data_IF_053896863827
#
_entry.id   IF_053896863827
#
_cell.length_a   1.000
_cell.length_b   1.000
_cell.length_c   1.000
_cell.angle_alpha   90.00
_cell.angle_beta   90.00
_cell.angle_gamma   90.00
#
_symmetry.space_group_name_H-M   'P 1'
#
loop_
_entity.id
_entity.type
_entity.pdbx_description
1 polymer ?
#
# COMPACT_ATOMS: atom_id res chain seq x y z
N UNK A 1 -10.73 -37.14 -1.13
CA UNK A 1 -9.41 -36.36 -0.67
C UNK A 1 -9.81 -36.00 0.77
N UNK A 2 -8.44 -36.57 1.10
CA UNK A 2 -8.38 -36.30 2.49
C UNK A 2 -8.47 -34.50 3.12
N UNK A 3 -9.24 -33.82 3.07
CA UNK A 3 -9.09 -32.26 3.27
C UNK A 3 -8.41 -31.75 4.46
N UNK A 4 -7.66 -33.22 5.18
CA UNK A 4 -6.66 -32.65 6.50
C UNK A 4 -5.23 -32.52 5.82
N UNK A 5 -5.14 -33.30 4.24
CA UNK A 5 -3.99 -32.85 4.13
C UNK A 5 -3.19 -31.65 3.12
N UNK A 6 -4.73 -31.29 3.08
CA UNK A 6 -4.78 -29.29 2.06
C UNK A 6 -3.67 -28.82 2.95
N UNK A 7 -3.99 -28.88 4.55
CA UNK A 7 -2.83 -28.15 5.71
C UNK A 7 -2.28 -28.41 6.28
N UNK A 8 -1.44 -29.57 6.06
CA UNK A 8 -0.61 -30.58 6.63
C UNK A 8 0.55 -30.89 5.39
N UNK A 9 0.21 -30.93 4.36
CA UNK A 9 1.54 -31.01 3.34
C UNK A 9 0.45 -30.40 2.09
N UNK A 10 0.76 -29.05 1.93
CA UNK A 10 0.26 -28.45 0.66
C UNK A 10 0.64 -29.09 -0.67
N UNK A 11 2.11 -29.36 -0.35
CA UNK A 11 2.52 -29.50 -1.71
C UNK A 11 2.37 -30.81 -2.21
N UNK A 12 2.33 -32.06 -1.58
CA UNK A 12 2.16 -33.31 -1.54
C UNK A 12 0.03 -33.46 -2.16
N UNK A 13 -0.45 -32.03 -1.83
CA UNK A 13 -1.94 -31.93 -1.78
C UNK A 13 -1.85 -31.22 -3.32
N UNK A 14 -1.46 -30.67 -3.32
CA UNK A 14 -0.93 -30.21 -4.87
C UNK A 14 -0.68 -31.04 -6.08
N UNK A 15 0.29 -31.79 -5.85
CA UNK A 15 0.22 -33.10 -6.81
C UNK A 15 -1.03 -33.40 -6.93
N UNK A 16 -1.45 -34.20 -6.36
CA UNK A 16 -2.81 -35.13 -5.97
C UNK A 16 -3.79 -34.30 -6.78
N UNK A 17 -3.95 -32.94 -6.52
CA UNK A 17 -4.94 -32.02 -6.91
C UNK A 17 -4.79 -31.86 -8.95
N UNK A 18 -3.48 -31.89 -9.03
CA UNK A 18 -2.95 -31.55 -10.66
C UNK A 18 -3.08 -33.09 -10.92
N UNK A 19 -3.12 -34.03 -10.47
CA UNK A 19 -2.98 -35.38 -11.12
C UNK A 19 -5.09 -35.70 -11.54
N UNK A 20 -5.59 -35.55 -10.63
CA UNK A 20 -6.72 -35.16 -10.46
C UNK A 20 -7.86 -34.35 -11.60
N UNK A 21 -6.70 -33.40 -11.69
CA UNK A 21 -7.30 -32.63 -12.89
C UNK A 21 -7.48 -32.48 -14.22
N UNK A 22 -6.05 -33.17 -14.47
CA UNK A 22 -5.53 -34.20 -15.82
C UNK A 22 -7.00 -35.36 -16.49
N UNK A 23 -7.14 -36.29 -15.59
CA UNK A 23 -7.63 -37.02 -15.19
C UNK A 23 -9.12 -36.50 -15.71
N UNK A 24 -9.62 -35.88 -14.97
CA UNK A 24 -11.03 -35.37 -15.84
C UNK A 24 -11.35 -34.55 -16.61
N UNK A 25 -10.19 -33.62 -17.20
CA UNK A 25 -10.02 -33.37 -18.14
C UNK A 25 -10.15 -34.50 -19.58
N UNK A 26 -9.16 -34.85 -18.94
CA UNK A 26 -9.48 -35.87 -20.27
C UNK A 26 -10.46 -37.28 -20.25
N UNK A 27 -11.48 -36.94 -19.39
CA UNK A 27 -12.61 -37.72 -19.42
C UNK A 27 -12.85 -39.34 -18.77
N UNK A 28 -11.99 -38.92 -17.88
CA UNK A 28 -11.71 -39.84 -16.90
C UNK A 28 -12.53 -39.89 -15.55
N UNK A 29 -13.48 -40.63 -15.55
CA UNK A 29 -13.97 -40.37 -14.01
C UNK A 29 -13.81 -40.25 -12.47
N UNK A 30 -13.49 -40.11 -12.10
CA UNK A 30 -12.18 -39.48 -10.93
C UNK A 30 -13.68 -39.40 -10.02
N UNK A 31 -13.76 -41.01 -8.85
CA UNK A 31 -14.53 -40.61 -7.60
C UNK A 31 -14.04 -40.16 -6.51
N UNK A 32 -13.13 -39.83 -6.42
CA UNK A 32 -12.51 -38.99 -5.31
C UNK A 32 -12.13 -37.77 -4.99
N UNK A 33 -12.87 -36.85 -6.10
CA UNK A 33 -12.99 -35.18 -6.08
C UNK A 33 -14.58 -34.90 -5.66
N UNK A 34 -14.41 -33.94 -4.67
CA UNK A 34 -16.07 -33.89 -4.45
C UNK A 34 -16.68 -32.94 -5.40
N UNK A 35 -17.95 -33.62 -5.28
CA UNK A 35 -18.97 -33.79 -6.24
C UNK A 35 -19.28 -31.55 -7.11
N UNK A 36 -19.16 -31.29 -5.62
CA UNK A 36 -19.27 -29.44 -6.30
C UNK A 36 -18.13 -29.27 -7.23
N UNK A 37 -16.97 -29.50 -7.18
CA UNK A 37 -15.59 -29.11 -7.38
C UNK A 37 -15.75 -29.93 -9.34
N UNK A 38 -16.04 -31.35 -9.29
CA UNK A 38 -16.52 -31.17 -10.61
C UNK A 38 -17.52 -30.89 -11.15
N UNK A 39 -18.58 -30.58 -10.69
CA UNK A 39 -20.06 -29.68 -11.04
C UNK A 39 -19.62 -28.32 -11.76
N UNK A 40 -18.39 -28.16 -10.86
CA UNK A 40 -17.60 -26.54 -11.18
C UNK A 40 -16.75 -26.53 -12.22
N UNK A 41 -15.90 -27.38 -12.42
CA UNK A 41 -15.21 -27.23 -13.64
C UNK A 41 -16.06 -27.95 -14.57
N UNK A 42 -17.23 -28.34 -14.83
CA UNK A 42 -17.95 -29.21 -16.01
C UNK A 42 -19.29 -28.13 -16.38
N UNK A 43 -19.26 -27.04 -15.73
CA UNK A 43 -20.30 -26.07 -16.17
C UNK A 43 -19.18 -24.76 -16.59
N UNK A 44 -18.11 -24.87 -16.45
CA UNK A 44 -16.94 -23.60 -17.10
C UNK A 44 -16.68 -24.65 -18.07
N UNK A 45 -16.65 -25.43 -18.26
CA UNK A 45 -16.00 -26.47 -19.28
C UNK A 45 -17.50 -26.48 -20.80
N UNK A 46 -18.87 -26.33 -20.06
CA UNK A 46 -19.90 -25.94 -20.73
C UNK A 46 -20.14 -24.74 -21.24
N UNK A 47 -19.46 -23.84 -20.71
CA UNK A 47 -19.39 -22.65 -21.71
C UNK A 47 -18.38 -22.40 -22.23
N UNK A 48 -17.06 -23.16 -22.44
CA UNK A 48 -16.40 -23.15 -23.11
C UNK A 48 -15.30 -22.65 -22.71
N UNK A 49 -15.14 -22.66 -21.36
CA UNK A 49 -13.62 -22.40 -21.15
C UNK A 49 -13.18 -23.40 -21.18
N UNK A 50 -11.54 -23.07 -21.61
CA UNK A 50 -10.28 -24.62 -21.61
C UNK A 50 -9.50 -23.88 -20.56
N UNK A 51 -9.25 -25.10 -19.74
CA UNK A 51 -8.22 -25.48 -18.89
C UNK A 51 -6.94 -24.87 -18.99
N UNK A 52 -6.39 -24.38 -20.60
CA UNK A 52 -5.58 -23.53 -21.02
C UNK A 52 -5.79 -22.42 -21.20
N UNK A 53 -7.02 -21.71 -21.12
CA UNK A 53 -6.98 -20.47 -21.00
C UNK A 53 -6.04 -19.50 -20.37
N UNK A 54 -5.54 -18.71 -21.31
CA UNK A 54 -4.23 -17.61 -20.70
C UNK A 54 -4.84 -16.02 -20.07
N UNK A 55 -5.85 -15.59 -20.42
CA UNK A 55 -6.37 -14.62 -20.01
C UNK A 55 -8.01 -14.58 -19.89
N UNK A 56 -8.62 -13.83 -18.73
CA UNK A 56 -9.71 -13.77 -18.64
C UNK A 56 -10.55 -12.40 -19.51
N UNK A 57 -11.97 -12.25 -19.78
CA UNK A 57 -12.31 -11.24 -20.19
C UNK A 57 -12.02 -10.06 -19.85
N UNK A 58 -11.73 -8.95 -20.92
CA UNK A 58 -11.75 -7.69 -20.38
C UNK A 58 -13.41 -6.91 -20.13
N UNK A 59 -14.02 -6.70 -19.70
CA UNK A 59 -14.94 -5.99 -19.84
C UNK A 59 -15.15 -4.35 -19.75
N UNK A 60 -14.11 -3.49 -19.05
CA UNK A 60 -13.78 -1.91 -19.14
C UNK A 60 -12.46 -1.94 -19.04
N UNK A 61 -11.80 -0.82 -20.06
CA UNK A 61 -10.62 -0.11 -19.34
C UNK A 61 -9.87 0.31 -18.24
N UNK A 62 -8.55 0.64 -17.62
CA UNK A 62 -8.99 0.91 -16.24
C UNK A 62 -8.85 2.19 -15.94
N UNK A 63 -9.36 3.25 -16.85
CA UNK A 63 -10.06 4.78 -16.56
C UNK A 63 -11.18 4.13 -16.57
N UNK A 64 -12.30 3.52 -17.20
CA UNK A 64 -13.67 3.20 -16.55
C UNK A 64 -14.32 2.94 -15.55
N UNK A 65 -13.44 1.69 -15.32
CA UNK A 65 -13.24 1.17 -13.55
C UNK A 65 -12.95 2.07 -12.93
N UNK A 66 -12.59 3.27 -12.57
CA UNK A 66 -11.99 4.55 -12.10
C UNK A 66 -13.61 5.11 -11.75
N UNK A 67 -14.42 5.27 -12.72
CA UNK A 67 -15.70 5.80 -13.23
C UNK A 67 -16.75 5.00 -12.25
N UNK A 68 -16.80 3.62 -12.69
CA UNK A 68 -17.51 2.43 -11.47
C UNK A 68 -17.12 2.25 -10.43
N UNK A 69 -15.78 2.65 -9.77
CA UNK A 69 -15.67 2.54 -8.64
C UNK A 69 -16.48 3.44 -7.50
N UNK A 70 -16.64 4.80 -8.35
CA UNK A 70 -16.85 5.95 -7.81
C UNK A 70 -17.84 6.20 -7.65
N UNK A 71 -18.99 5.40 -8.49
CA UNK A 71 -20.40 4.84 -8.28
C UNK A 71 -20.78 3.55 -7.50
N UNK A 72 -19.82 2.80 -7.53
CA UNK A 72 -20.10 1.59 -6.28
C UNK A 72 -20.53 1.69 -4.97
N UNK A 73 -21.35 0.96 -4.30
CA UNK A 73 -21.33 1.15 -2.68
C UNK A 73 -19.86 0.85 -1.92
N UNK A 74 -19.97 -0.49 -2.45
CA UNK A 74 -18.34 -1.00 -1.80
C UNK A 74 -17.03 0.40 -1.74
N UNK A 75 -17.50 1.27 -2.67
CA UNK A 75 -16.80 2.49 -2.14
C UNK A 75 -16.22 3.06 -0.83
N UNK A 76 -16.93 3.01 -0.36
CA UNK A 76 -17.54 3.11 0.94
C UNK A 76 -16.79 2.26 1.85
N UNK A 77 -16.75 1.27 1.75
CA UNK A 77 -15.98 -0.16 2.70
C UNK A 77 -14.85 -0.26 2.43
N UNK A 78 -14.23 0.08 0.98
CA UNK A 78 -12.62 -0.42 0.76
C UNK A 78 -11.52 0.36 1.40
N UNK A 79 -12.09 1.13 2.18
CA UNK A 79 -10.67 2.13 2.97
C UNK A 79 -10.25 0.81 4.26
N UNK A 80 -11.34 0.84 5.30
CA UNK A 80 -11.32 0.02 5.84
C UNK A 80 -11.33 -1.52 5.58
N UNK A 81 -11.43 -1.87 4.53
CA UNK A 81 -10.75 -3.56 4.21
C UNK A 81 -9.43 -3.56 3.93
N UNK A 82 -8.71 -2.50 3.17
CA UNK A 82 -7.43 -2.07 2.83
C UNK A 82 -6.84 -2.16 4.14
N UNK A 83 -7.32 -1.09 5.16
CA UNK A 83 -6.84 -1.29 6.08
C UNK A 83 -6.46 -2.04 7.00
N UNK A 84 -7.66 -3.45 7.06
CA UNK A 84 -7.63 -4.76 7.57
C UNK A 84 -6.83 -5.50 7.09
N UNK A 85 -6.48 -5.63 5.76
CA UNK A 85 -5.85 -6.71 5.01
C UNK A 85 -5.24 -7.01 4.00
N UNK A 86 -5.04 -5.35 3.90
CA UNK A 86 -3.69 -5.11 2.60
C UNK A 86 -2.89 -5.32 3.54
N UNK A 87 -1.52 -6.12 3.10
CA UNK A 87 -0.39 -6.70 3.37
C UNK A 87 0.71 -5.45 2.41
N UNK A 88 1.08 -4.13 3.38
CA UNK A 88 1.52 -3.47 2.40
C UNK A 88 3.18 -3.31 2.83
N UNK A 89 3.60 -4.69 3.65
CA UNK A 89 5.05 -5.12 3.73
C UNK A 89 5.68 -5.42 2.35
N UNK A 90 6.83 -5.16 2.15
CA UNK A 90 7.86 -5.27 1.39
C UNK A 90 7.60 -6.95 0.81
N UNK A 91 7.52 -7.61 1.19
CA UNK A 91 7.20 -9.10 1.39
C UNK A 91 5.87 -9.71 1.38
N UNK A 92 4.93 -8.93 1.65
CA UNK A 92 3.81 -8.98 1.36
C UNK A 92 3.49 -9.95 0.22
N UNK A 93 2.67 -10.71 0.93
CA UNK A 93 2.54 -12.54 0.37
C UNK A 93 0.60 -12.14 -0.66
N UNK A 94 0.06 -11.68 0.37
CA UNK A 94 -1.34 -11.81 -0.06
C UNK A 94 -2.08 -10.45 -1.14
N UNK A 95 -3.09 -10.85 -1.95
CA UNK A 95 -3.66 -9.65 -2.57
C UNK A 95 -5.12 -9.66 -2.56
N UNK A 96 -5.20 -8.34 -1.96
CA UNK A 96 -6.69 -7.94 -1.61
C UNK A 96 -7.51 -7.99 -3.09
N UNK A 97 -8.33 -8.50 -3.30
CA UNK A 97 -9.66 -8.35 -4.34
C UNK A 97 -10.99 -7.78 -4.20
N UNK A 98 -11.39 -6.87 -4.83
CA UNK A 98 -12.96 -6.59 -4.28
C UNK A 98 -13.16 -6.57 -6.10
N UNK A 99 -14.55 -7.26 -6.41
CA UNK A 99 -15.35 -7.29 -7.54
C UNK A 99 -16.77 -6.63 -7.54
N UNK A 100 -17.44 -6.22 -8.20
CA UNK A 100 -18.38 -6.19 -8.13
C UNK A 100 -19.40 -7.33 -8.34
N UNK A 101 -20.98 -7.65 -8.08
CA UNK A 101 -21.71 -8.50 -8.31
C UNK A 101 -21.60 -9.28 -9.65
N UNK A 102 -21.13 -9.01 -10.62
CA UNK A 102 -21.12 -9.43 -12.29
C UNK A 102 -19.36 -10.34 -12.49
N UNK A 103 -18.42 -10.15 -10.81
CA UNK A 103 -17.19 -11.01 -10.85
C UNK A 103 -16.01 -9.69 -11.81
N UNK A 104 -16.04 -8.75 -11.99
CA UNK A 104 -15.46 -7.89 -12.57
C UNK A 104 -14.95 -7.19 -11.70
N UNK A 105 -13.70 -6.98 -11.91
CA UNK A 105 -12.69 -6.22 -10.71
C UNK A 105 -11.94 -4.87 -10.43
N UNK A 106 -13.09 -4.72 -9.66
CA UNK A 106 -12.90 -2.88 -8.97
C UNK A 106 -11.51 -2.59 -8.58
N UNK A 107 -11.38 -3.46 -7.99
CA UNK A 107 -10.21 -3.08 -6.69
C UNK A 107 -9.03 -3.95 -6.72
N UNK A 108 -7.85 -4.13 -6.66
CA UNK A 108 -6.76 -4.60 -6.47
C UNK A 108 -5.51 -3.96 -5.48
N UNK A 109 -5.44 -4.68 -4.03
CA UNK A 109 -4.18 -4.10 -3.07
C UNK A 109 -3.27 -5.07 -2.78
N UNK A 110 -2.06 -4.97 -2.61
CA UNK A 110 -1.22 -5.96 -2.12
C UNK A 110 0.30 -4.99 -2.44
N UNK A 111 1.45 -5.76 -2.08
CA UNK A 111 2.83 -5.64 -2.67
C UNK A 111 2.75 -5.83 -3.79
N UNK A 112 4.42 -5.05 -4.44
CA UNK A 112 4.64 -4.79 -5.73
C UNK A 112 4.94 -6.05 -6.21
N UNK A 113 5.21 -7.20 -5.24
CA UNK A 113 5.83 -8.26 -6.32
C UNK A 113 4.53 -9.21 -6.04
N UNK A 114 3.43 -8.89 -5.53
CA UNK A 114 1.97 -9.97 -5.53
C UNK A 114 1.24 -9.28 -6.31
N UNK A 115 1.56 -7.75 -6.83
CA UNK A 115 0.71 -7.53 -7.72
C UNK A 115 1.26 -7.75 -9.33
N UNK A 116 2.53 -7.59 -9.34
CA UNK A 116 2.70 -8.94 -10.25
C UNK A 116 3.17 -9.81 -11.15
N UNK A 117 2.92 -10.37 -9.84
CA UNK A 117 2.60 -12.01 -10.17
C UNK A 117 1.03 -11.89 -10.41
N UNK A 118 0.15 -10.63 -10.36
CA UNK A 118 -1.16 -11.12 -10.16
C UNK A 118 -1.55 -10.62 -11.95
N UNK A 119 -0.41 -9.66 -12.03
CA UNK A 119 -0.59 -9.20 -14.19
C UNK A 119 -0.27 -9.87 -14.56
N UNK A 120 0.76 -11.31 -14.26
CA UNK A 120 0.86 -12.35 -15.59
C UNK A 120 -0.37 -13.33 -15.67
N UNK A 121 -1.83 -13.03 -14.74
CA UNK A 121 -2.52 -13.70 -14.92
C UNK A 121 -3.80 -13.09 -15.48
N UNK A 122 -3.59 -12.17 -15.86
CA UNK A 122 -3.85 -10.58 -16.63
C UNK A 122 -5.21 -10.31 -14.85
N UNK A 123 -5.30 -10.76 -13.97
CA UNK A 123 -5.74 -10.45 -12.31
C UNK A 123 -5.77 -9.15 -11.94
N UNK A 124 -6.56 -8.25 -13.04
CA UNK A 124 -5.66 -7.27 -13.39
C UNK A 124 -7.80 -6.09 -13.62
N UNK A 125 -7.43 -4.72 -12.99
CA UNK A 125 -8.75 -4.17 -12.37
C UNK A 125 -9.55 -4.05 -14.17
N UNK A 126 -10.83 -4.47 -14.51
CA UNK A 126 -11.42 -4.69 -15.71
C UNK A 126 -11.57 -5.82 -16.59
N UNK A 127 -10.80 -6.66 -15.52
CA UNK A 127 -11.08 -8.33 -15.95
C UNK A 127 -12.29 -9.02 -14.98
N UNK A 128 -12.95 -10.05 -15.94
CA UNK A 128 -14.21 -10.68 -15.36
C UNK A 128 -13.48 -12.10 -14.79
N UNK A 129 -13.88 -12.23 -13.52
CA UNK A 129 -13.51 -13.28 -13.08
C UNK A 129 -14.78 -13.93 -12.57
N UNK A 130 -15.84 -13.86 -13.39
CA UNK A 130 -16.88 -14.86 -13.29
C UNK A 130 -16.86 -15.96 -13.97
N UNK A 131 -17.75 -16.98 -13.66
CA UNK A 131 -17.24 -18.39 -14.11
C UNK A 131 -17.55 -17.99 -15.50
N UNK A 132 -17.71 -17.40 -16.26
CA UNK A 132 -18.36 -16.80 -18.02
C UNK A 132 -16.57 -16.20 -18.41
N UNK A 133 -16.09 -15.50 -17.77
CA UNK A 133 -14.91 -15.08 -18.04
C UNK A 133 -13.54 -15.70 -17.57
N UNK A 134 -13.21 -16.46 -17.13
CA UNK A 134 -12.11 -17.39 -16.60
C UNK A 134 -12.30 -18.91 -16.26
N UNK A 135 -13.65 -19.23 -15.76
CA UNK A 135 -13.91 -20.65 -15.56
C UNK A 135 -13.89 -20.32 -13.61
N UNK A 136 -13.94 -21.70 -13.49
CA UNK A 136 -13.67 -22.45 -11.33
C UNK A 136 -12.66 -21.67 -10.90
N UNK A 137 -13.06 -20.32 -10.48
CA UNK A 137 -11.90 -20.35 -9.58
C UNK A 137 -12.55 -19.73 -7.98
N UNK A 138 -12.05 -19.26 -7.11
CA UNK A 138 -13.11 -18.96 -6.09
C UNK A 138 -13.93 -17.48 -6.20
N UNK A 139 -13.40 -16.66 -7.17
CA UNK A 139 -14.60 -15.57 -7.37
C UNK A 139 -15.68 -16.24 -8.32
N UNK A 140 -15.80 -16.67 -8.93
CA UNK A 140 -16.87 -17.78 -9.80
C UNK A 140 -17.25 -18.16 -7.85
N UNK A 141 -17.04 -19.42 -8.16
CA UNK A 141 -17.57 -20.03 -7.20
C UNK A 141 -18.42 -19.28 -6.04
N UNK A 142 -17.70 -18.05 -5.27
CA UNK A 142 -18.53 -17.31 -4.33
C UNK A 142 -19.58 -16.75 -4.94
N UNK A 143 -19.50 -16.33 -6.02
CA UNK A 143 -20.96 -15.63 -7.02
C UNK A 143 -21.71 -16.85 -7.37
N UNK A 144 -21.27 -17.87 -7.78
CA UNK A 144 -22.63 -19.37 -7.95
C UNK A 144 -23.07 -19.58 -6.53
N UNK A 145 -22.12 -19.44 -5.51
CA UNK A 145 -22.98 -20.63 -4.32
C UNK A 145 -23.66 -19.50 -3.54
N UNK A 146 -22.67 -18.38 -3.65
CA UNK A 146 -23.09 -17.41 -3.14
C UNK A 146 -22.77 -17.47 -1.02
N UNK A 147 -21.83 -18.34 -1.22
CA UNK A 147 -21.32 -18.10 0.31
C UNK A 147 -19.74 -18.26 0.18
N UNK A 148 -19.05 -18.56 1.08
CA UNK A 148 -17.39 -18.10 1.35
C UNK A 148 -16.64 -19.58 0.79
N UNK A 149 -15.80 -19.19 0.21
CA UNK A 149 -15.37 -20.45 -0.95
C UNK A 149 -13.61 -20.32 -0.41
N UNK A 150 -13.01 -21.24 -0.52
CA UNK A 150 -11.51 -21.49 -0.90
C UNK A 150 -10.86 -22.49 -1.89
N UNK A 151 -10.43 -21.72 -2.52
CA UNK A 151 -9.71 -22.95 -3.61
C UNK A 151 -8.41 -22.67 -3.75
N UNK A 152 -7.90 -24.05 -4.02
CA UNK A 152 -6.31 -23.93 -3.50
C UNK A 152 -5.56 -24.63 -4.78
N UNK A 153 -4.88 -24.55 -5.11
CA UNK A 153 -4.04 -24.95 -6.50
C UNK A 153 -5.19 -25.53 -7.96
N UNK A 154 -4.64 -26.94 -8.11
CA UNK A 154 -5.66 -27.81 -9.45
C UNK A 154 -6.95 -27.88 -8.46
N UNK A 155 -7.38 -27.39 -7.85
CA UNK A 155 -9.20 -27.16 -7.36
C UNK A 155 -9.47 -25.67 -8.55
N UNK A 156 -8.59 -24.47 -9.07
CA UNK A 156 -8.93 -24.06 -10.08
C UNK A 156 -8.91 -24.60 -11.16
N UNK A 157 -9.50 -24.07 -12.30
CA UNK A 157 -10.08 -24.94 -13.94
C UNK A 157 -9.01 -24.80 -14.77
N UNK A 158 -8.60 -23.36 -14.50
CA UNK A 158 -7.11 -22.77 -15.48
C UNK A 158 -6.01 -23.45 -15.08
N UNK A 159 -5.09 -23.95 -15.67
CA UNK A 159 -3.56 -24.45 -15.30
C UNK A 159 -2.77 -23.23 -14.59
N UNK A 160 -3.10 -22.21 -15.39
CA UNK A 160 -2.14 -20.39 -14.66
C UNK A 160 -2.39 -20.28 -13.60
N UNK A 161 -3.65 -21.00 -12.77
CA UNK A 161 -3.92 -20.25 -11.51
C UNK A 161 -3.54 -21.49 -10.42
N UNK A 162 -2.85 -22.69 -10.91
CA UNK A 162 -2.59 -23.75 -9.78
C UNK A 162 -1.20 -23.57 -8.82
N UNK A 163 -0.58 -22.18 -9.12
CA UNK A 163 0.20 -21.34 -8.12
C UNK A 163 -0.59 -20.59 -7.19
N UNK A 164 -2.25 -20.94 -6.95
CA UNK A 164 -2.63 -19.61 -6.42
C UNK A 164 -3.38 -20.80 -5.37
N UNK A 165 -3.43 -19.66 -4.24
CA UNK A 165 -4.59 -20.04 -2.71
C UNK A 165 -5.52 -19.34 -2.84
N UNK A 166 -6.98 -19.02 -3.29
CA UNK A 166 -8.03 -18.16 -2.95
C UNK A 166 -8.73 -18.11 -2.04
N UNK A 167 -9.34 -17.36 -1.22
CA UNK A 167 -10.51 -17.34 -0.31
C UNK A 167 -11.45 -16.46 -0.61
N UNK A 168 -12.32 -16.61 -1.05
CA UNK A 168 -13.37 -15.70 -1.21
C UNK A 168 -14.54 -15.34 -1.04
N UNK A 169 -15.06 -14.53 -0.26
CA UNK A 169 -16.65 -14.30 -0.08
C UNK A 169 -17.17 -13.09 -0.17
N UNK A 170 -18.79 -13.86 -0.91
CA UNK A 170 -19.72 -12.39 -1.06
C UNK A 170 -20.44 -11.55 -0.02
N UNK A 171 -19.97 -10.38 -0.23
CA UNK A 171 -20.46 -9.22 0.08
C UNK A 171 -21.85 -8.60 -0.25
N UNK A 172 -22.82 -8.73 0.93
CA UNK A 172 -24.36 -8.62 0.66
C UNK A 172 -24.69 -6.66 0.80
N UNK A 173 -25.67 -6.29 0.37
CA UNK A 173 -26.46 -5.14 0.88
C UNK A 173 -27.40 -5.79 2.34
N UNK A 174 -26.89 -4.93 3.55
CA UNK A 174 -27.31 -5.17 4.31
C UNK A 174 -29.05 -4.75 4.58
N UNK A 175 -29.17 -4.00 3.64
CA UNK A 175 -30.85 -3.82 3.50
C UNK A 175 -31.58 -4.59 2.58
N UNK A 176 -30.97 -4.75 1.66
CA UNK A 176 -31.82 -5.82 0.49
C UNK A 176 -31.35 -6.81 0.26
N UNK A 177 -30.25 -7.71 0.71
CA UNK A 177 -29.46 -8.65 0.95
C UNK A 177 -29.41 -8.92 -0.30
N UNK A 178 -29.38 -8.11 -1.27
CA UNK A 178 -28.45 -7.99 -2.56
C UNK A 178 -27.20 -8.40 -2.73
N UNK A 179 -26.17 -9.06 -3.84
CA UNK A 179 -25.29 -9.31 -3.54
C UNK A 179 -24.35 -8.02 -4.31
N UNK A 180 -23.58 -7.36 -3.61
CA UNK A 180 -22.82 -6.00 -4.44
C UNK A 180 -21.27 -6.95 -4.49
N UNK A 181 -20.53 -7.70 -4.20
CA UNK A 181 -19.30 -7.99 -5.20
C UNK A 181 -18.73 -9.34 -4.26
N UNK A 182 -17.73 -9.44 -4.56
CA UNK A 182 -16.80 -10.66 -3.90
C UNK A 182 -15.61 -9.99 -3.02
N UNK A 183 -15.32 -9.77 -2.01
CA UNK A 183 -14.15 -9.95 -1.07
C UNK A 183 -13.03 -11.32 -1.47
N UNK A 184 -11.99 -11.15 -1.84
CA UNK A 184 -11.63 -12.34 -2.17
C UNK A 184 -9.53 -11.87 -2.22
N UNK A 185 -9.23 -12.81 -0.97
CA UNK A 185 -8.06 -12.63 -0.64
C UNK A 185 -6.81 -13.78 -1.05
N UNK A 186 -6.41 -13.62 -1.91
CA UNK A 186 -5.47 -14.63 -3.19
C UNK A 186 -3.86 -14.48 -2.83
N UNK A 187 -2.93 -15.68 -2.58
CA UNK A 187 -1.74 -15.63 -2.74
C UNK A 187 -1.30 -16.78 -3.03
N UNK A 188 0.00 -17.44 -2.52
CA UNK A 188 0.81 -18.31 -2.63
C UNK A 188 0.84 -19.15 -2.17
N UNK A 189 0.56 -20.58 -2.20
CA UNK A 189 -0.16 -22.02 -1.80
C UNK A 189 0.54 -22.12 -0.86
N UNK A 190 1.44 -21.29 0.01
CA UNK A 190 1.80 -21.36 1.32
C UNK A 190 0.72 -20.57 2.11
N UNK A 191 0.24 -19.30 1.98
CA UNK A 191 -0.35 -18.87 2.41
C UNK A 191 -1.90 -18.73 2.93
N UNK A 192 -2.28 -20.35 2.18
CA UNK A 192 -3.82 -20.81 2.73
C UNK A 192 -3.86 -21.66 3.98
N UNK A 193 -4.17 -20.81 4.99
CA UNK A 193 -4.87 -21.34 6.21
C UNK A 193 -6.44 -21.28 6.47
N UNK A 194 -6.25 -21.98 7.35
CA UNK A 194 -7.86 -22.06 7.68
C UNK A 194 -8.61 -20.63 8.19
N UNK A 195 -7.40 -20.04 9.29
CA UNK A 195 -7.80 -18.79 9.72
C UNK A 195 -7.70 -17.63 8.70
N UNK A 196 -7.34 -17.48 7.42
CA UNK A 196 -7.44 -16.79 6.46
C UNK A 196 -9.13 -16.78 5.88
N UNK A 197 -10.04 -18.13 5.98
CA UNK A 197 -11.60 -18.02 5.73
C UNK A 197 -12.28 -17.15 6.57
N UNK A 198 -11.55 -17.41 8.24
CA UNK A 198 -12.18 -16.73 9.22
C UNK A 198 -11.66 -15.48 8.87
N UNK A 199 -10.43 -14.85 8.41
CA UNK A 199 -10.34 -13.26 8.57
C UNK A 199 -11.59 -12.86 7.50
N UNK A 200 -11.19 -13.52 6.52
CA UNK A 200 -11.82 -13.07 5.12
C UNK A 200 -13.71 -12.44 5.29
N UNK A 201 -14.16 -14.19 6.57
CA UNK A 201 -15.90 -13.64 6.54
C UNK A 201 -15.58 -12.51 7.82
N UNK A 202 -14.77 -12.19 8.54
CA UNK A 202 -14.78 -11.06 9.63
C UNK A 202 -15.17 -9.82 9.16
N UNK A 203 -14.10 -9.49 7.57
CA UNK A 203 -14.03 -8.71 6.95
C UNK A 203 -15.26 -8.08 6.25
N UNK A 204 -15.65 -10.02 5.75
CA UNK A 204 -16.92 -9.01 5.12
C UNK A 204 -17.97 -8.72 5.69
N UNK A 205 -18.30 -9.21 7.62
CA UNK A 205 -19.29 -9.18 8.27
C UNK A 205 -19.01 -7.68 8.81
N UNK A 206 -17.62 -7.21 8.92
CA UNK A 206 -17.71 -5.56 9.19
C UNK A 206 -17.85 -4.63 7.99
N UNK A 207 -17.62 -4.92 6.93
CA UNK A 207 -17.92 -4.29 5.65
C UNK A 207 -19.41 -4.29 5.44
N UNK A 208 -20.03 -4.93 5.67
CA UNK A 208 -21.34 -5.38 5.54
C UNK A 208 -22.13 -4.50 7.24
N UNK A 209 -21.89 -4.38 8.04
CA UNK A 209 -22.22 -3.58 9.15
C UNK A 209 -21.62 -2.06 8.88
N UNK A 210 -20.50 -1.35 8.43
CA UNK A 210 -20.49 -0.02 8.23
C UNK A 210 -21.06 0.34 6.71
N UNK A 211 -21.76 -0.29 6.22
CA UNK A 211 -22.34 -0.01 4.82
C UNK A 211 -24.30 -0.25 5.58
N UNK A 212 -24.40 -0.23 6.79
CA UNK A 212 -25.51 -0.75 7.33
C UNK A 212 -25.33 0.39 8.06
N UNK A 213 -24.69 0.81 9.12
CA UNK A 213 -24.45 2.08 9.71
C UNK A 213 -24.25 3.39 8.56
N UNK A 214 -23.59 3.30 7.46
CA UNK A 214 -24.11 4.22 6.37
C UNK A 214 -25.46 4.79 6.18
N UNK A 215 -25.84 3.65 5.93
CA UNK A 215 -27.65 3.98 5.66
C UNK A 215 -28.17 4.44 6.43
N UNK A 216 -28.21 4.21 7.52
CA UNK A 216 -28.86 4.68 9.12
C UNK A 216 -28.42 6.59 9.39
N UNK A 217 -27.32 7.12 8.77
CA UNK A 217 -27.23 8.23 8.49
C UNK A 217 -25.99 8.43 9.25
N UNK A 218 -25.69 7.60 10.85
CA UNK A 218 -24.31 7.88 11.31
C UNK A 218 -23.10 7.98 10.46
N UNK A 219 -22.37 8.96 10.33
CA UNK A 219 -21.21 9.22 9.75
C UNK A 219 -20.29 8.30 9.86
N UNK A 220 -19.48 7.58 8.95
CA UNK A 220 -18.68 6.27 8.99
C UNK A 220 -17.57 7.15 10.13
N UNK A 221 -17.22 7.09 11.63
CA UNK A 221 -16.49 8.55 11.99
C UNK A 221 -15.15 7.56 11.98
N UNK A 222 -14.34 8.88 11.70
CA UNK A 222 -12.93 9.03 12.06
C UNK A 222 -13.18 8.89 13.93
N UNK A 223 -12.12 8.58 14.25
CA UNK A 223 -12.16 8.79 16.20
C UNK A 223 -12.47 10.05 16.50
N UNK A 224 -13.48 9.83 17.67
CA UNK A 224 -14.29 10.78 18.11
C UNK A 224 -13.47 12.26 18.80
N UNK A 225 -13.17 13.50 18.27
CA UNK A 225 -12.90 14.50 18.88
C UNK A 225 -14.00 14.55 19.95
N UNK A 226 -13.44 15.12 20.89
CA UNK A 226 -13.62 15.92 22.33
C UNK A 226 -14.72 17.18 21.92
N UNK A 227 -15.73 17.50 22.39
CA UNK A 227 -16.90 18.68 21.43
C UNK A 227 -16.07 19.30 21.68
N UNK A 228 -15.91 20.58 21.06
CA UNK A 228 -15.93 22.20 20.96
C UNK A 228 -17.30 22.47 19.93
N UNK A 229 -17.99 23.19 20.69
CA UNK A 229 -19.55 23.87 20.44
C UNK A 229 -19.16 24.45 18.88
N UNK A 230 -20.38 23.99 18.02
CA UNK A 230 -20.25 24.73 16.29
C UNK A 230 -21.82 25.59 16.63
N UNK A 231 -21.39 26.97 16.02
CA UNK A 231 -22.73 27.18 15.56
C UNK A 231 -22.74 26.57 14.03
N UNK A 232 -24.10 26.14 13.82
CA UNK A 232 -24.78 26.32 12.73
C UNK A 232 -24.98 27.52 11.96
N UNK A 233 -24.52 27.68 10.41
CA UNK A 233 -25.28 28.09 9.12
C UNK A 233 -24.87 27.40 8.09
N UNK A 234 -25.79 27.06 7.25
CA UNK A 234 -26.05 26.33 6.19
C UNK A 234 -26.20 27.57 5.76
N UNK A 235 -25.36 27.31 4.04
CA UNK A 235 -25.23 27.99 2.67
C UNK A 235 -24.82 26.64 2.11
N UNK A 236 -25.01 26.88 1.07
CA UNK A 236 -25.44 26.13 -0.61
C UNK A 236 -23.64 25.51 -1.21
N UNK A 237 -23.84 24.34 -1.14
CA UNK A 237 -22.45 23.50 -1.89
C UNK A 237 -22.72 24.14 -3.70
N UNK A 238 -21.63 25.34 -3.45
CA UNK A 238 -20.54 25.46 -4.87
C UNK A 238 -19.56 24.88 -4.73
N UNK A 239 -18.69 24.03 -5.62
CA UNK A 239 -17.51 23.39 -5.32
C UNK A 239 -16.71 24.73 -5.29
N UNK A 240 -16.11 24.45 -4.03
CA UNK A 240 -14.51 25.51 -3.50
C UNK A 240 -13.72 25.47 -4.03
N UNK A 241 -12.89 26.12 -4.84
CA UNK A 241 -11.66 25.96 -5.63
C UNK A 241 -10.41 25.29 -4.47
N UNK A 242 -9.97 23.80 -4.66
CA UNK A 242 -9.29 23.26 -3.76
C UNK A 242 -7.86 24.67 -3.36
N UNK A 243 -7.94 24.41 -2.02
CA UNK A 243 -6.87 25.37 -1.23
C UNK A 243 -5.52 25.19 -2.03
N UNK A 244 -4.85 25.86 -2.67
CA UNK A 244 -3.71 25.90 -2.75
C UNK A 244 -2.72 25.17 -1.71
N UNK A 245 -1.71 24.62 -2.26
CA UNK A 245 -1.00 23.53 -1.41
C UNK A 245 0.16 24.63 -1.26
N UNK A 246 0.14 24.83 0.38
CA UNK A 246 1.75 25.44 1.03
C UNK A 246 2.62 24.35 0.96
N UNK A 247 2.60 23.73 1.84
CA UNK A 247 4.23 22.74 2.04
C UNK A 247 3.62 21.29 2.23
N UNK A 248 4.86 20.66 2.13
CA UNK A 248 5.02 19.33 2.53
C UNK A 248 5.38 18.49 3.55
N UNK A 249 5.07 17.51 4.62
CA UNK A 249 5.91 17.07 5.76
C UNK A 249 6.28 16.15 5.38
N UNK A 250 7.35 15.43 4.98
CA UNK A 250 7.56 14.13 4.35
C UNK A 250 9.14 13.73 5.72
N UNK A 251 9.18 14.41 6.46
CA UNK A 251 10.03 13.86 8.05
C UNK A 251 9.65 13.26 8.99
N UNK A 252 10.07 11.98 9.45
CA UNK A 252 9.12 11.03 10.03
C UNK A 252 8.27 10.21 9.21
N UNK A 253 6.83 9.26 10.06
CA UNK A 253 6.25 8.43 9.99
C UNK A 253 5.27 8.80 9.46
N UNK A 254 4.60 10.07 9.41
CA UNK A 254 3.09 10.73 9.01
C UNK A 254 3.03 11.62 8.13
N UNK A 255 4.05 11.61 6.24
CA UNK A 255 4.10 12.38 5.64
C UNK A 255 2.66 12.77 5.49
N UNK A 256 1.99 13.77 5.35
CA UNK A 256 1.13 15.07 5.00
C UNK A 256 1.24 16.25 4.17
N UNK A 257 0.34 16.51 3.22
CA UNK A 257 0.07 17.91 2.74
C UNK A 257 -0.15 18.73 3.44
N UNK A 258 0.32 19.94 3.44
CA UNK A 258 -0.71 21.41 4.35
C UNK A 258 -1.12 22.11 2.90
N UNK A 259 -2.39 22.93 3.13
CA UNK A 259 -2.82 23.74 2.36
C UNK A 259 -2.61 25.22 3.22
N UNK A 260 -3.23 25.94 1.90
CA UNK A 260 -3.17 27.78 2.40
C UNK A 260 -4.62 28.08 3.85
N UNK A 261 -5.61 27.10 3.80
CA UNK A 261 -6.74 26.90 4.46
C UNK A 261 -6.43 26.64 5.84
N UNK A 262 -4.87 26.12 6.14
CA UNK A 262 -4.90 25.47 7.64
C UNK A 262 -5.07 23.99 7.24
N UNK A 263 -5.34 23.37 6.51
CA UNK A 263 -5.67 22.07 6.36
C UNK A 263 -4.89 21.20 6.22
N UNK A 264 -4.25 20.07 7.00
CA UNK A 264 -3.68 19.17 6.92
C UNK A 264 -3.96 17.75 6.22
N UNK A 265 -3.57 17.64 5.20
CA UNK A 265 -3.99 16.38 4.46
C UNK A 265 -3.24 15.04 4.79
N UNK A 266 -3.04 13.96 5.37
CA UNK A 266 -2.06 12.87 5.07
C UNK A 266 -1.49 12.11 4.22
N UNK A 267 -1.10 11.80 3.69
CA UNK A 267 -0.35 11.34 2.43
C UNK A 267 -0.02 9.61 2.82
N UNK A 268 -0.63 8.87 1.26
CA UNK A 268 0.10 7.40 2.18
C UNK A 268 1.78 7.26 1.75
N UNK A 269 2.94 6.19 2.11
CA UNK A 269 3.51 6.37 2.00
C UNK A 269 3.92 6.30 0.68
N UNK A 270 3.65 5.80 -0.26
CA UNK A 270 3.91 5.38 -1.83
C UNK A 270 3.58 6.80 -2.16
N UNK A 271 2.53 7.92 -2.11
CA UNK A 271 2.64 9.23 -2.45
C UNK A 271 3.61 10.25 -1.97
N UNK A 272 4.17 9.95 -0.47
CA UNK A 272 5.35 10.86 -0.03
C UNK A 272 5.85 10.18 -0.48
N UNK A 273 6.18 9.36 -0.89
CA UNK A 273 7.73 8.43 -1.76
C UNK A 273 8.24 9.42 -3.24
N UNK A 274 7.21 9.50 -3.65
CA UNK A 274 6.82 10.41 -5.55
C UNK A 274 7.07 11.34 -4.94
N UNK A 275 6.13 12.22 -3.82
CA UNK A 275 6.72 13.51 -3.49
C UNK A 275 7.98 13.85 -3.27
N UNK A 276 8.42 13.12 -2.54
CA UNK A 276 10.19 12.83 -2.27
C UNK A 276 11.21 13.03 -3.04
N UNK A 277 10.70 12.05 -4.31
CA UNK A 277 11.53 12.18 -5.21
C UNK A 277 11.33 13.12 -6.45
N UNK A 278 10.38 13.71 -6.61
CA UNK A 278 10.21 15.04 -7.22
C UNK A 278 10.54 16.09 -6.38
N UNK A 279 10.40 16.27 -5.03
CA UNK A 279 11.30 17.55 -4.47
C UNK A 279 13.00 17.10 -4.64
N UNK A 280 13.40 16.55 -4.87
CA UNK A 280 14.92 15.79 -4.80
C UNK A 280 15.45 16.21 -6.23
N UNK A 281 14.68 16.41 -7.09
CA UNK A 281 14.66 16.95 -8.54
C UNK A 281 14.13 18.11 -8.96
N UNK A 282 14.78 19.17 -9.26
CA UNK A 282 14.13 20.34 -10.08
C UNK A 282 13.78 20.14 -11.23
N UNK A 283 14.52 19.68 -12.34
CA UNK A 283 14.26 18.82 -13.49
C UNK A 283 12.50 18.42 -14.05
N UNK A 284 12.30 17.60 -12.60
CA UNK A 284 11.80 16.53 -12.70
C UNK A 284 11.69 15.26 -13.16
N UNK A 285 10.92 14.22 -13.47
CA UNK A 285 11.12 12.90 -13.77
C UNK A 285 9.65 12.48 -14.63
N UNK A 286 10.37 11.44 -15.19
CA UNK A 286 9.59 11.15 -16.73
C UNK A 286 9.14 10.01 -15.76
N UNK A 287 7.37 9.19 -16.46
CA UNK A 287 6.84 8.35 -15.60
C UNK A 287 7.89 6.71 -15.65
N UNK A 288 8.80 6.71 -16.42
CA UNK A 288 9.84 5.74 -16.34
C UNK A 288 11.15 5.81 -15.33
N UNK A 289 11.30 6.59 -15.58
CA UNK A 289 12.15 6.93 -14.10
C UNK A 289 11.88 6.90 -12.75
N UNK A 290 11.00 7.70 -12.33
CA UNK A 290 9.81 6.96 -11.36
C UNK A 290 9.42 5.93 -10.85
N UNK A 291 9.35 4.56 -12.08
CA UNK A 291 8.90 3.49 -12.58
C UNK A 291 9.84 2.74 -11.73
N UNK A 292 11.51 2.79 -12.21
CA UNK A 292 12.48 2.99 -12.41
C UNK A 292 12.87 3.07 -10.73
N UNK A 293 13.33 4.07 -10.28
CA UNK A 293 13.46 4.50 -8.30
C UNK A 293 12.65 4.09 -7.58
N UNK A 294 11.54 3.82 -8.28
CA UNK A 294 10.20 2.98 -7.14
C UNK A 294 10.23 1.59 -7.09
N UNK A 295 10.72 0.77 -8.17
CA UNK A 295 10.18 -0.68 -8.30
C UNK A 295 11.48 -1.66 -9.35
N UNK A 296 12.28 -0.58 -9.17
CA UNK A 296 13.31 -1.27 -9.87
C UNK A 296 13.11 -1.68 -11.62
N UNK A 297 13.69 -2.59 -12.08
CA UNK A 297 13.89 -2.59 -13.63
C UNK A 297 12.37 -3.62 -13.77
N UNK A 298 11.53 -4.16 -12.65
CA UNK A 298 10.14 -4.47 -13.23
C UNK A 298 8.98 -3.13 -12.76
N UNK A 299 9.87 -1.82 -13.14
CA UNK A 299 8.71 -0.74 -12.69
C UNK A 299 7.78 -0.63 -14.18
N UNK A 300 6.60 -0.87 -13.95
CA UNK A 300 5.58 -0.06 -14.85
C UNK A 300 4.86 1.25 -14.79
N UNK A 301 5.78 1.96 -15.97
CA UNK A 301 4.96 3.56 -15.76
C UNK A 301 3.61 3.46 -15.61
N UNK A 302 2.76 2.91 -16.17
CA UNK A 302 1.27 3.13 -16.02
C UNK A 302 0.50 2.90 -14.46
N UNK A 303 1.73 2.19 -13.57
CA UNK A 303 1.30 2.70 -12.17
C UNK A 303 1.60 3.31 -11.94
N UNK A 304 2.76 4.30 -12.11
CA UNK A 304 3.16 5.92 -11.89
C UNK A 304 1.97 6.29 -12.53
N UNK A 305 1.68 6.34 -13.75
CA UNK A 305 0.87 8.03 -13.77
C UNK A 305 -0.38 7.52 -13.25
N UNK A 306 -0.68 6.53 -12.87
CA UNK A 306 -2.33 6.24 -12.09
C UNK A 306 -1.96 7.10 -11.16
N UNK A 307 -0.68 6.86 -9.89
CA UNK A 307 -0.38 7.41 -8.60
C UNK A 307 -0.59 9.31 -8.73
N UNK A 308 0.25 9.26 -10.43
CA UNK A 308 0.63 10.42 -10.28
C UNK A 308 -0.94 11.56 -10.74
N UNK A 309 -1.99 10.48 -10.99
CA UNK A 309 -3.03 11.56 -11.09
C UNK A 309 -3.90 11.43 -10.14
N UNK A 310 -3.44 10.54 -8.83
CA UNK A 310 -4.75 10.72 -7.56
C UNK A 310 -3.63 11.44 -6.86
N UNK A 311 -2.10 11.64 -6.64
CA UNK A 311 -1.64 12.87 -6.38
C UNK A 311 -1.83 14.42 -7.27
N UNK A 312 -1.73 14.59 -8.25
CA UNK A 312 -2.54 15.83 -8.58
C UNK A 312 -3.78 16.16 -8.80
N UNK A 313 -4.82 15.07 -8.27
CA UNK A 313 -6.35 14.98 -7.81
C UNK A 313 -6.47 15.57 -6.36
N UNK A 314 -5.43 15.20 -5.74
CA UNK A 314 -5.01 15.57 -4.55
C UNK A 314 -4.46 17.44 -4.20
N UNK A 315 -3.10 17.63 -5.28
CA UNK A 315 -2.63 18.92 -4.98
C UNK A 315 -3.01 19.64 -6.29
N UNK A 316 -3.77 19.35 -7.17
CA UNK A 316 -4.14 20.06 -7.87
C UNK A 316 -2.70 20.58 -8.67
N UNK A 317 -3.24 21.94 -9.18
CA UNK A 317 -1.57 22.45 -10.46
C UNK A 317 -0.74 22.77 -9.53
N UNK A 318 -0.61 22.20 -8.69
CA UNK A 318 1.13 22.16 -7.77
C UNK A 318 2.33 20.93 -8.37
N UNK A 319 1.61 20.21 -8.98
CA UNK A 319 2.29 19.25 -9.70
C UNK A 319 2.32 19.38 -11.42
N UNK A 320 3.21 19.72 -11.89
CA UNK A 320 3.13 19.70 -13.73
C UNK A 320 4.03 18.89 -14.12
N UNK A 321 3.19 18.54 -15.31
CA UNK A 321 3.38 17.00 -16.36
C UNK A 321 4.38 17.24 -17.46
N UNK A 322 5.06 16.31 -17.62
CA UNK A 322 5.87 16.28 -18.97
C UNK A 322 7.36 17.11 -18.57
N UNK A 323 8.12 16.82 -17.58
CA UNK A 323 8.20 15.48 -16.70
C UNK A 323 7.13 15.84 -15.83
N UNK A 324 7.33 15.17 -14.82
CA UNK A 324 6.32 15.09 -13.31
C UNK A 324 7.73 16.02 -12.59
N UNK A 325 7.20 17.02 -12.06
CA UNK A 325 7.79 18.15 -11.22
C UNK A 325 7.03 19.01 -10.28
N UNK A 326 7.24 19.56 -9.06
CA UNK A 326 6.58 20.29 -8.13
C UNK A 326 6.53 21.26 -8.62
N UNK A 327 5.40 22.24 -8.38
CA UNK A 327 5.36 23.90 -9.24
C UNK A 327 5.89 24.57 -8.56
N UNK A 328 6.85 25.80 -9.01
CA UNK A 328 6.71 27.14 -8.08
C UNK A 328 6.56 27.24 -6.85
N UNK A 329 5.46 27.21 -6.66
CA UNK A 329 4.73 27.14 -5.91
C UNK A 329 4.81 26.26 -4.61
N UNK A 330 5.52 25.26 -4.71
CA UNK A 330 5.38 23.92 -3.78
C UNK A 330 7.29 23.63 -3.82
N UNK A 331 7.77 23.81 -4.62
CA UNK A 331 9.59 23.58 -5.00
C UNK A 331 10.09 24.30 -4.17
N UNK A 332 10.39 23.36 -3.19
CA UNK A 332 11.65 23.74 -1.80
C UNK A 332 10.46 24.13 -0.37
N UNK A 333 9.00 23.64 -0.66
CA UNK A 333 8.62 23.82 0.47
C UNK A 333 8.15 22.68 1.09
N UNK A 334 8.91 21.41 0.92
CA UNK A 334 9.07 20.28 2.07
C UNK A 334 10.07 20.69 3.08
N UNK A 335 9.42 20.29 4.07
CA UNK A 335 10.03 20.40 5.68
C UNK A 335 11.71 19.62 5.25
N UNK A 336 12.09 18.75 4.46
CA UNK A 336 13.24 18.23 3.89
C UNK A 336 13.55 18.95 3.05
N UNK A 337 13.52 19.92 2.27
CA UNK A 337 13.96 20.65 1.69
C UNK A 337 14.09 21.90 2.07
N UNK A 338 13.56 21.97 3.75
CA UNK A 338 13.99 23.39 4.01
C UNK A 338 15.20 22.88 4.52
N UNK A 339 15.36 21.86 5.54
CA UNK A 339 16.81 21.54 6.13
C UNK A 339 17.88 21.67 4.87
N UNK A 340 17.50 20.99 3.76
CA UNK A 340 19.06 21.31 3.36
C UNK A 340 19.22 22.40 2.59
N UNK A 341 18.14 23.69 2.56
CA UNK A 341 18.36 24.95 1.88
C UNK A 341 19.38 25.52 3.56
N UNK A 342 18.56 25.30 4.59
CA UNK A 342 19.10 25.82 5.89
C UNK A 342 20.95 25.11 5.77
N UNK A 343 21.04 24.25 5.29
CA UNK A 343 22.50 23.31 5.29
C UNK A 343 23.23 24.26 4.61
N UNK A 344 22.58 24.53 3.58
CA UNK A 344 23.12 24.71 2.14
C UNK A 344 23.27 26.82 2.81
N UNK A 345 22.98 27.42 3.85
CA UNK A 345 23.12 28.76 3.54
C UNK A 345 23.90 28.59 5.36
N UNK A 346 24.70 27.57 5.58
CA UNK A 346 25.28 27.41 7.05
C UNK A 346 24.91 27.41 8.35
N UNK A 347 23.18 27.45 7.94
CA UNK A 347 22.53 27.65 9.44
C UNK A 347 22.47 26.78 9.89
N UNK A 348 23.10 25.67 10.53
CA UNK A 348 23.42 24.49 10.22
C UNK A 348 22.27 23.80 12.47
N UNK A 349 22.59 25.37 13.21
CA UNK A 349 21.71 25.37 14.24
C UNK A 349 20.13 25.02 13.45
N UNK A 350 19.64 26.14 13.44
CA UNK A 350 18.13 26.20 12.24
C UNK A 350 18.37 24.74 11.52
N UNK A 351 18.87 24.57 10.78
CA UNK A 351 18.60 23.03 10.12
C UNK A 351 18.65 21.97 11.06
N UNK A 352 19.39 21.84 12.34
CA UNK A 352 18.89 20.32 13.18
C UNK A 352 17.33 21.15 13.98
N UNK A 353 17.02 22.38 14.02
CA UNK A 353 15.50 22.31 14.65
C UNK A 353 14.70 22.30 14.01
N UNK A 354 14.98 21.98 12.60
CA UNK A 354 14.20 21.94 11.39
C UNK A 354 14.10 20.70 11.06
N UNK A 355 14.77 19.68 11.62
CA UNK A 355 15.25 18.48 11.32
C UNK A 355 14.36 17.11 12.64
N UNK A 356 13.32 17.16 12.80
CA UNK A 356 12.45 16.45 13.64
C UNK A 356 12.67 14.87 13.44
N UNK A 357 12.89 14.68 12.24
CA UNK A 357 12.90 13.03 12.18
C UNK A 357 13.38 12.59 10.76
N UNK A 358 13.93 11.56 10.73
CA UNK A 358 14.25 11.16 9.24
C UNK A 358 13.29 11.19 8.42
N UNK A 359 14.02 11.42 7.13
CA UNK A 359 13.20 11.28 6.03
C UNK A 359 12.24 10.25 6.01
N UNK A 360 10.68 10.35 5.82
CA UNK A 360 10.15 8.94 5.54
C UNK A 360 10.40 7.84 6.19
N UNK A 361 10.33 7.86 7.41
CA UNK A 361 11.31 6.81 8.33
C UNK A 361 10.63 5.22 7.98
N UNK A 362 9.44 5.68 7.78
CA UNK A 362 8.68 3.81 6.99
C UNK A 362 9.22 3.48 6.03
N UNK A 363 9.69 4.26 5.34
CA UNK A 363 10.19 3.70 3.31
C UNK A 363 11.30 2.83 3.47
N UNK A 364 11.08 1.75 2.60
CA UNK A 364 11.99 0.70 2.74
C UNK A 364 12.65 0.66 1.29
N UNK A 365 12.07 1.38 0.41
CA UNK A 365 12.56 1.73 -0.84
C UNK A 365 13.90 2.40 -0.99
N UNK A 366 14.70 1.95 -1.95
CA UNK A 366 16.05 2.49 -2.12
C UNK A 366 16.62 3.67 -2.36
N UNK A 367 15.65 4.19 -3.44
CA UNK A 367 15.96 5.73 -3.65
C UNK A 367 15.32 6.78 -2.21
N UNK A 368 14.74 6.43 -1.56
CA UNK A 368 14.40 7.30 -0.27
C UNK A 368 15.58 7.27 0.44
N UNK A 369 15.82 5.97 0.46
CA UNK A 369 16.66 5.29 1.65
C UNK A 369 18.36 6.32 1.37
N UNK A 370 18.65 6.19 0.06
CA UNK A 370 19.63 7.56 -0.67
C UNK A 370 19.37 8.36 -0.24
N UNK A 371 18.08 8.91 -0.39
CA UNK A 371 17.68 10.44 0.13
C UNK A 371 17.85 11.13 1.49
N UNK A 372 17.37 9.92 2.08
CA UNK A 372 17.38 10.06 3.83
C UNK A 372 19.13 10.11 4.17
N UNK A 373 19.97 9.27 3.54
CA UNK A 373 21.07 9.42 4.09
C UNK A 373 21.87 10.21 3.78
N UNK A 374 21.72 10.83 1.90
CA UNK A 374 22.30 12.29 1.76
C UNK A 374 21.73 13.32 2.91
N UNK A 375 20.99 13.75 3.30
CA UNK A 375 20.00 14.60 4.09
C UNK A 375 20.85 14.04 5.49
N UNK A 376 20.97 13.46 5.94
CA UNK A 376 21.64 12.93 7.74
C UNK A 376 23.04 12.79 7.57
N UNK A 377 23.86 12.39 6.54
CA UNK A 377 24.97 12.52 5.95
C UNK A 377 25.27 14.45 6.18
N UNK A 378 24.26 14.69 5.36
CA UNK A 378 25.10 16.37 5.48
C UNK A 378 24.52 17.39 6.58
N UNK A 379 23.83 17.14 7.35
CA UNK A 379 23.25 17.71 8.87
C UNK A 379 24.25 17.41 9.69
N UNK A 380 24.88 15.64 9.39
CA UNK A 380 25.95 15.41 10.11
C UNK A 380 27.23 16.18 10.38
N UNK A 381 27.81 16.28 9.45
CA UNK A 381 28.68 17.19 8.52
C UNK A 381 29.03 18.61 9.62
N UNK A 382 27.52 19.29 8.76
CA UNK A 382 27.53 20.63 9.33
C UNK A 382 27.23 20.73 10.93
N UNK A 383 26.73 19.71 11.40
CA UNK A 383 27.19 19.87 13.13
C UNK A 383 28.45 19.65 13.40
N UNK A 384 29.06 18.58 12.97
CA UNK A 384 30.43 17.94 13.56
C UNK A 384 31.32 19.70 13.02
N UNK A 385 31.37 20.18 11.80
CA UNK A 385 31.98 21.02 11.45
C UNK A 385 31.90 22.56 12.36
N UNK A 386 30.62 22.55 13.12
CA UNK A 386 30.64 23.75 13.91
C UNK A 386 31.47 23.87 15.05
N UNK A 387 31.64 25.64 15.19
CA UNK A 387 32.37 25.66 16.42
C UNK A 387 31.62 26.39 17.57
N UNK A 388 30.44 26.03 17.78
CA UNK A 388 29.06 25.98 18.85
C UNK A 388 29.13 25.15 19.68
N UNK A 389 29.79 25.06 20.55
CA UNK A 389 29.50 23.44 21.86
C UNK A 389 28.37 23.13 21.98
N UNK A 390 27.03 24.25 22.15
CA UNK A 390 25.82 24.36 22.30
C UNK A 390 25.51 23.77 20.96
N UNK A 391 25.23 23.56 19.78
CA UNK A 391 24.93 22.97 18.82
C UNK A 391 25.52 21.51 18.85
N UNK A 392 26.34 20.62 18.97
CA UNK A 392 27.04 19.96 19.14
C UNK A 392 26.60 19.20 20.10
N UNK A 393 26.44 20.02 21.39
CA UNK A 393 25.40 18.96 22.65
C UNK A 393 24.03 18.74 22.26
N UNK A 394 23.23 19.41 21.65
CA UNK A 394 21.86 19.24 21.42
C UNK A 394 21.70 18.13 19.82
N UNK A 395 22.75 17.97 19.44
CA UNK A 395 23.20 16.98 18.22
C UNK A 395 23.20 15.59 19.35
N UNK A 396 24.01 15.57 19.96
CA UNK A 396 24.57 14.37 21.08
C UNK A 396 23.51 14.17 21.66
N UNK A 397 22.36 15.10 22.02
CA UNK A 397 21.02 14.55 23.04
C UNK A 397 20.22 14.45 21.84
N UNK A 398 20.24 14.58 21.09
CA UNK A 398 19.32 13.23 20.00
C UNK A 398 19.70 11.65 19.77
N UNK A 399 18.44 11.02 19.42
CA UNK A 399 18.85 9.39 19.31
C UNK A 399 19.97 9.53 18.09
N UNK A 400 19.57 10.02 17.40
CA UNK A 400 20.19 10.06 15.78
C UNK A 400 21.85 10.36 16.47
N UNK A 401 21.79 11.73 17.29
CA UNK A 401 23.63 12.22 17.43
C UNK A 401 24.49 10.71 18.78
N UNK A 402 23.57 10.62 19.49
CA UNK A 402 24.12 9.87 20.53
C UNK A 402 25.35 8.83 20.66
N UNK A 403 25.35 8.09 19.62
CA UNK A 403 26.39 7.37 19.12
C UNK A 403 27.73 7.86 18.11
N UNK A 404 27.53 9.44 17.92
CA UNK A 404 28.32 10.15 17.23
C UNK A 404 29.72 10.54 17.70
N UNK A 405 30.72 9.63 17.65
CA UNK A 405 31.62 9.74 18.06
C UNK A 405 33.02 10.66 17.52
N UNK A 406 32.63 10.83 16.02
CA UNK A 406 32.96 12.15 15.34
C UNK A 406 32.53 14.09 16.47
N UNK A 407 31.54 13.56 16.35
CA UNK A 407 30.98 15.12 17.16
C UNK A 407 31.68 14.86 18.81
N UNK A 408 31.67 14.05 19.12
CA UNK A 408 31.74 13.72 20.83
C UNK A 408 33.41 14.52 20.63
N UNK A 409 34.26 14.24 19.91
CA UNK A 409 35.98 14.32 19.91
C UNK A 409 35.99 15.91 19.37
N UNK A 410 34.97 16.56 18.37
CA UNK A 410 34.55 18.14 17.88
C UNK A 410 34.37 18.47 19.45
N UNK A 411 33.41 18.33 20.06
CA UNK A 411 32.88 18.72 20.97
C UNK A 411 34.07 18.84 22.55
N UNK A 412 35.04 17.90 22.52
CA UNK A 412 36.19 17.85 23.47
C UNK A 412 36.81 18.91 22.81
N UNK A 413 37.33 18.85 21.39
CA UNK A 413 37.87 20.10 21.04
C UNK A 413 38.17 21.47 21.35
N UNK A 414 36.85 22.08 21.47
CA UNK A 414 36.06 23.10 21.70
C UNK A 414 36.02 23.64 23.21
N UNK A 415 35.79 22.34 23.96
CA UNK A 415 35.84 22.42 25.66
C UNK A 415 36.57 21.73 26.52
N UNK A 416 37.50 20.94 25.79
CA UNK A 416 38.38 20.43 26.76
C UNK A 416 38.09 18.99 27.17
N UNK A 417 39.52 17.89 27.12
CA UNK A 417 38.97 16.87 27.15
C UNK A 417 38.48 16.70 28.56
N UNK A 418 38.72 17.51 29.96
CA UNK A 418 38.26 17.58 31.02
C UNK A 418 37.20 18.00 31.56
N UNK A 419 36.15 18.74 30.87
CA UNK A 419 34.96 19.20 30.63
C UNK A 419 33.94 18.53 31.02
N UNK A 420 32.95 18.82 32.21
CA UNK A 420 32.12 17.63 32.95
C UNK A 420 31.19 17.26 31.47
N UNK A 421 31.24 18.29 30.24
CA UNK A 421 30.00 18.02 29.12
C UNK A 421 30.71 17.29 28.04
N UNK A 422 32.07 16.79 27.90
CA UNK A 422 32.48 16.39 27.00
C UNK A 422 32.44 14.47 27.64
N UNK A 423 33.18 14.90 28.96
CA UNK A 423 32.93 13.43 29.79
C UNK A 423 31.88 12.56 29.69
N UNK A 424 30.57 13.79 30.16
CA UNK A 424 29.29 12.63 30.17
C UNK A 424 28.38 12.39 28.60
N UNK A 425 29.01 13.21 27.42
CA UNK A 425 28.93 12.56 26.36
C UNK A 425 29.42 11.89 25.66
N UNK A 426 31.03 11.39 26.10
CA UNK A 426 31.69 10.65 25.71
C UNK A 426 31.57 8.97 25.76
N UNK A 427 30.91 9.05 27.67
CA UNK A 427 30.55 7.81 28.51
C UNK A 427 29.20 7.34 27.73
N UNK A 428 28.26 8.34 27.33
CA UNK A 428 27.17 7.79 26.60
C UNK A 428 27.56 7.34 25.16
N UNK A 429 27.93 7.75 24.30
CA UNK A 429 28.71 7.45 23.48
C UNK A 429 29.48 6.06 23.11
N UNK A 430 30.22 5.71 24.27
CA UNK A 430 30.82 4.39 24.76
C UNK A 430 29.99 3.20 24.96
N UNK A 431 28.93 3.73 25.52
CA UNK A 431 28.14 3.04 26.39
C UNK A 431 26.99 2.76 25.04
N UNK A 432 26.54 3.18 24.05
CA UNK A 432 25.58 3.05 22.70
C UNK A 432 26.50 2.11 21.79
N UNK A 433 27.93 2.17 21.80
CA UNK A 433 28.88 1.09 20.90
C UNK A 433 29.02 -0.03 21.48
N UNK A 434 28.99 -0.54 23.13
CA UNK A 434 29.04 -0.93 23.34
C UNK A 434 27.95 -2.14 23.56
N UNK A 435 26.73 -1.35 22.88
CA UNK A 435 25.17 -2.64 22.87
C UNK A 435 24.71 -2.94 21.64
N UNK A 436 25.96 -2.61 20.59
CA UNK A 436 25.71 -2.58 19.10
C UNK A 436 26.88 -3.42 18.62
N UNK A 437 27.78 -4.07 19.78
CA UNK A 437 29.08 -4.79 19.50
C UNK A 437 28.39 -6.14 20.32
#
# INVERSE_FOLDING_TARGET
MDHGLKFSDPAAYSRLLRRAHEQVISGVPRPEIPEGLASSWRRSMALGISPDQHSPRHLHEASEVLELRRAHRLQQVMPALSELLADDSSDGRHLLVLTDAGGEILWRVGSAQVLRRADRLEFSEGADWSEAGIGTNAISEALVTGRPVQLFSAEHLVRTHHEWACTAAPIRDPLTGALLGVLDVSGPLESLTADTLRMVRCAVSMAEALLRMSDAGTPLGAPSPVPVSRQSSRTGSAARPAAAVASLELLGDQPAAFFRDGSRVPLTLRRAEILALLDSRSQGWSAEELAYELHGDAGIAASIRTEMFRVRSLLGDAIASNPYRLGEGLAGRSDAGQVLRLLREGKAAAALEAYRAPLLSRSGNMAIQLLRDRLDLALRAAVRASTDPALLMRWLSTDMGSSDMPAVEALGKLVGLRDARYLSFSAGAAAADAKLA
#
